data_IF_217105258919
#
_entry.id   IF_217105258919
#
_cell.length_a   1.000
_cell.length_b   1.000
_cell.length_c   1.000
_cell.angle_alpha   90.00
_cell.angle_beta   90.00
_cell.angle_gamma   90.00
#
_symmetry.space_group_name_H-M   'P 1'
#
loop_
_entity.id
_entity.type
_entity.pdbx_description
1 polymer ?
#
# COMPACT_ATOMS: atom_id res chain seq x y z
N UNK A 1 -56.49 -4.76 -3.91
CA UNK A 1 -55.05 -4.04 -3.68
C UNK A 1 -53.92 -5.19 -4.13
N UNK A 2 -53.07 -4.72 -5.34
CA UNK A 2 -52.59 -5.63 -6.05
C UNK A 2 -51.55 -5.25 -5.07
N UNK A 3 -50.99 -6.46 -4.43
CA UNK A 3 -49.30 -6.68 -3.73
C UNK A 3 -48.53 -6.02 -5.05
N UNK A 4 -47.66 -4.77 -4.95
CA UNK A 4 -46.49 -4.71 -5.75
C UNK A 4 -45.73 -5.86 -5.39
N UNK A 5 -45.10 -6.53 -6.50
CA UNK A 5 -44.42 -7.44 -6.25
C UNK A 5 -42.57 -6.89 -5.52
N UNK A 6 -42.55 -6.66 -4.41
CA UNK A 6 -40.97 -6.47 -4.03
C UNK A 6 -39.93 -6.69 -5.78
N UNK A 7 -39.35 -5.93 -6.42
CA UNK A 7 -38.22 -5.99 -6.61
C UNK A 7 -37.23 -6.15 -6.55
N UNK A 8 -36.70 -7.47 -6.35
CA UNK A 8 -35.95 -7.84 -5.01
C UNK A 8 -34.66 -7.33 -5.41
N UNK A 9 -33.80 -7.08 -4.64
CA UNK A 9 -32.38 -6.64 -4.93
C UNK A 9 -31.27 -7.35 -5.36
N UNK A 10 -30.18 -7.49 -5.82
CA UNK A 10 -29.04 -8.84 -6.41
C UNK A 10 -28.53 -9.16 -5.56
N UNK A 11 -27.94 -8.54 -4.27
CA UNK A 11 -27.28 -8.98 -3.12
C UNK A 11 -27.71 -10.29 -2.98
N UNK A 12 -26.83 -10.84 -2.20
CA UNK A 12 -26.76 -11.64 -0.73
C UNK A 12 -26.34 -11.76 0.77
N UNK A 13 -26.93 -12.05 1.72
CA UNK A 13 -28.60 -13.38 1.16
C UNK A 13 -29.58 -12.24 0.74
N UNK A 14 -30.13 -12.97 -0.18
CA UNK A 14 -31.73 -12.54 -0.72
C UNK A 14 -32.50 -12.03 0.14
N UNK A 15 -32.22 -12.35 1.50
CA UNK A 15 -33.58 -12.21 2.21
C UNK A 15 -32.84 -10.43 3.39
N UNK A 16 -31.71 -9.60 2.59
CA UNK A 16 -31.41 -8.70 2.98
C UNK A 16 -32.39 -7.56 2.93
N UNK A 17 -32.39 -6.54 4.19
CA UNK A 17 -33.59 -5.82 4.13
C UNK A 17 -32.69 -4.51 3.63
N UNK A 18 -33.57 -4.22 2.12
CA UNK A 18 -32.88 -3.25 1.77
C UNK A 18 -33.93 -2.19 0.98
N UNK A 19 -34.65 -0.98 2.12
CA UNK A 19 -35.52 -0.65 2.50
C UNK A 19 -35.00 0.55 1.20
N UNK A 20 -35.95 1.06 0.03
CA UNK A 20 -35.63 1.53 -1.14
C UNK A 20 -34.88 2.04 -1.93
N UNK A 21 -33.84 0.38 -2.22
CA UNK A 21 -33.23 0.28 -3.09
C UNK A 21 -33.40 0.54 -4.63
N UNK A 22 -32.42 1.16 -5.31
CA UNK A 22 -32.74 1.65 -6.31
C UNK A 22 -31.32 1.07 -7.40
N UNK A 23 -31.63 0.45 -8.35
CA UNK A 23 -30.76 -0.51 -9.10
C UNK A 23 -29.54 0.57 -9.82
N UNK A 24 -28.62 -0.12 -10.29
CA UNK A 24 -27.24 0.74 -10.82
C UNK A 24 -28.38 1.29 -11.95
N UNK A 25 -27.54 2.41 -12.29
CA UNK A 25 -27.61 3.10 -13.71
C UNK A 25 -26.45 2.83 -14.51
N UNK A 26 -25.44 3.39 -14.49
CA UNK A 26 -23.94 2.97 -14.83
C UNK A 26 -24.22 0.70 -15.06
N UNK A 27 -23.40 0.87 -16.22
CA UNK A 27 -22.73 -0.34 -16.78
C UNK A 27 -21.65 -0.70 -16.45
N UNK A 28 -21.69 -2.19 -15.60
CA UNK A 28 -20.50 -2.58 -15.39
C UNK A 28 -18.87 -1.97 -15.97
N UNK A 29 -19.43 -2.11 -17.63
CA UNK A 29 -18.12 -1.87 -18.26
C UNK A 29 -17.94 -0.02 -17.96
N UNK A 30 -18.79 0.68 -17.80
CA UNK A 30 -18.88 2.31 -17.80
C UNK A 30 -18.23 2.29 -16.45
N UNK A 31 -18.24 2.11 -15.18
CA UNK A 31 -17.61 1.59 -14.52
C UNK A 31 -16.21 1.07 -14.07
N UNK A 32 -15.87 0.23 -14.53
CA UNK A 32 -14.66 -0.29 -14.90
C UNK A 32 -13.83 0.91 -15.72
N UNK A 33 -14.06 1.25 -16.70
CA UNK A 33 -13.77 1.96 -17.87
C UNK A 33 -13.01 3.42 -17.34
N UNK A 34 -13.96 3.87 -16.34
CA UNK A 34 -13.95 5.15 -15.60
C UNK A 34 -12.75 4.79 -14.52
N UNK A 35 -13.12 4.03 -13.51
CA UNK A 35 -11.97 3.27 -12.68
C UNK A 35 -10.24 3.27 -13.34
N UNK A 36 -10.41 2.66 -13.99
CA UNK A 36 -8.98 2.19 -14.82
C UNK A 36 -8.54 2.94 -15.62
N UNK A 37 -9.19 4.52 -16.54
CA UNK A 37 -9.25 5.73 -16.87
C UNK A 37 -8.35 6.47 -15.79
N UNK A 38 -9.21 6.70 -14.55
CA UNK A 38 -8.60 7.62 -13.25
C UNK A 38 -7.19 7.27 -13.17
N UNK A 39 -7.65 5.66 -13.01
CA UNK A 39 -6.59 5.18 -12.29
C UNK A 39 -4.65 5.55 -13.32
N UNK A 40 -5.21 5.30 -14.62
CA UNK A 40 -4.13 5.18 -15.35
C UNK A 40 -3.54 7.09 -15.92
N UNK A 41 -4.36 7.86 -15.62
CA UNK A 41 -4.54 9.69 -15.51
C UNK A 41 -3.82 9.75 -14.74
N UNK A 42 -4.00 9.29 -13.43
CA UNK A 42 -3.34 9.78 -11.93
C UNK A 42 -1.66 8.73 -12.04
N UNK A 43 -1.70 7.70 -12.48
CA UNK A 43 -0.77 6.89 -12.48
C UNK A 43 0.62 7.47 -13.32
N UNK A 44 -0.15 8.11 -14.63
CA UNK A 44 0.85 9.01 -15.61
C UNK A 44 1.17 10.79 -15.06
N UNK A 45 0.21 11.37 -14.40
CA UNK A 45 0.54 12.52 -14.14
C UNK A 45 1.73 12.59 -13.06
N UNK A 46 1.44 11.40 -11.89
CA UNK A 46 2.72 11.66 -10.98
C UNK A 46 3.54 10.73 -11.62
N UNK A 47 3.86 10.25 -12.73
CA UNK A 47 5.35 9.34 -13.20
C UNK A 47 5.32 10.33 -14.06
N UNK A 48 4.92 11.70 -14.92
CA UNK A 48 5.44 12.54 -15.50
C UNK A 48 6.13 13.66 -14.60
N UNK A 49 5.25 14.31 -13.39
CA UNK A 49 5.73 15.27 -12.44
C UNK A 49 7.29 14.36 -11.92
N UNK A 50 7.10 13.23 -11.59
CA UNK A 50 7.84 12.81 -10.53
C UNK A 50 9.41 12.42 -11.72
N UNK A 51 9.11 12.78 -12.96
CA UNK A 51 9.92 12.53 -13.84
C UNK A 51 10.97 14.10 -14.07
N UNK A 52 10.29 15.02 -13.79
CA UNK A 52 10.81 16.57 -13.96
C UNK A 52 12.40 16.42 -12.36
N UNK A 53 12.13 15.58 -11.66
CA UNK A 53 13.11 15.60 -10.27
C UNK A 53 14.42 14.50 -10.60
N UNK A 54 15.24 15.28 -10.87
CA UNK A 54 16.39 14.38 -11.59
C UNK A 54 17.36 13.63 -10.57
N UNK A 55 16.66 14.03 -8.82
CA UNK A 55 17.38 13.23 -7.68
C UNK A 55 16.52 11.75 -7.34
N UNK A 56 15.17 11.64 -7.89
CA UNK A 56 14.87 10.30 -7.79
C UNK A 56 14.85 9.16 -8.71
N UNK A 57 14.99 7.82 -7.91
CA UNK A 57 15.27 6.68 -8.81
C UNK A 57 13.96 6.10 -9.20
N UNK A 58 14.02 5.62 -10.18
CA UNK A 58 12.55 4.38 -11.14
C UNK A 58 12.22 4.22 -9.99
N UNK A 59 12.73 3.31 -8.71
CA UNK A 59 11.58 2.61 -7.80
C UNK A 59 10.83 3.76 -7.29
N UNK A 60 11.67 4.61 -6.62
CA UNK A 60 11.15 6.11 -6.11
C UNK A 60 9.63 6.63 -6.77
N UNK A 61 9.95 6.98 -7.85
CA UNK A 61 8.83 7.14 -8.68
C UNK A 61 7.95 6.36 -8.98
N UNK A 62 7.72 5.16 -8.96
CA UNK A 62 6.65 4.25 -9.09
C UNK A 62 5.90 3.99 -7.58
N UNK A 63 6.98 4.25 -6.49
CA UNK A 63 6.46 3.82 -5.51
C UNK A 63 5.78 5.41 -5.44
N UNK A 64 5.99 6.22 -5.64
CA UNK A 64 4.85 7.85 -5.57
C UNK A 64 3.60 7.11 -6.08
N UNK A 65 3.58 6.77 -7.44
CA UNK A 65 2.89 6.62 -8.33
C UNK A 65 1.41 5.66 -7.86
N UNK A 66 2.33 4.18 -7.07
CA UNK A 66 1.53 3.62 -5.94
C UNK A 66 0.98 4.77 -4.83
N UNK A 67 1.35 4.68 -3.89
CA UNK A 67 1.19 5.33 -2.89
C UNK A 67 0.09 6.63 -3.35
N UNK A 68 0.18 7.69 -4.11
CA UNK A 68 -0.41 8.42 -5.10
C UNK A 68 -2.32 7.87 -5.30
N UNK A 69 -1.48 6.63 -6.18
CA UNK A 69 -3.03 6.10 -6.14
C UNK A 69 -3.72 5.57 -4.78
N UNK A 70 -2.98 4.44 -3.94
CA UNK A 70 -3.41 4.18 -2.85
C UNK A 70 -4.24 5.17 -2.30
N UNK A 71 -3.46 6.48 -1.67
CA UNK A 71 -4.04 7.07 -0.94
C UNK A 71 -5.29 7.92 -1.72
N UNK A 72 -5.17 8.22 -3.04
CA UNK A 72 -6.83 8.73 -3.75
C UNK A 72 -7.88 7.71 -3.36
N UNK A 73 -7.86 6.17 -4.01
CA UNK A 73 -8.80 5.61 -3.65
C UNK A 73 -8.99 5.47 -2.04
N UNK A 74 -8.77 5.51 -0.97
CA UNK A 74 -8.76 5.20 -0.01
C UNK A 74 -9.84 6.58 0.40
N UNK A 75 -9.07 8.04 0.03
CA UNK A 75 -9.96 9.06 0.18
C UNK A 75 -11.14 8.96 -0.21
N UNK A 76 -11.01 9.04 -1.90
CA UNK A 76 -12.07 8.77 -3.07
C UNK A 76 -12.97 8.05 -3.35
N UNK A 77 -12.75 6.73 -3.02
CA UNK A 77 -13.53 5.90 -2.80
C UNK A 77 -14.18 5.29 -1.95
N UNK A 78 -13.56 5.02 -1.12
CA UNK A 78 -13.49 4.33 0.37
C UNK A 78 -14.50 5.43 1.36
N UNK A 79 -14.09 6.55 1.36
CA UNK A 79 -14.49 7.74 1.99
C UNK A 79 -15.77 8.10 1.67
N UNK A 80 -16.66 8.18 0.65
CA UNK A 80 -17.91 8.34 0.18
C UNK A 80 -18.59 6.86 0.04
N UNK A 81 -18.49 5.67 0.45
CA UNK A 81 -19.23 4.15 1.11
C UNK A 81 -19.23 4.70 2.57
N UNK A 82 -18.05 5.32 3.92
CA UNK A 82 -17.81 5.11 4.72
C UNK A 82 -18.81 6.61 4.65
N UNK A 83 -19.17 7.47 4.45
CA UNK A 83 -20.01 8.55 4.93
C UNK A 83 -20.97 8.98 4.05
N UNK A 84 -21.29 8.12 2.99
CA UNK A 84 -22.96 8.05 2.39
C UNK A 84 -23.54 6.11 2.62
N UNK A 85 -23.91 6.45 4.21
CA UNK A 85 -24.40 5.21 4.44
C UNK A 85 -25.77 4.77 3.63
N UNK A 86 -26.69 5.51 3.19
CA UNK A 86 -27.68 5.27 2.21
C UNK A 86 -27.28 5.36 0.55
N UNK A 87 -26.08 5.14 0.25
CA UNK A 87 -25.70 5.04 -1.33
C UNK A 87 -26.87 4.27 -2.18
N UNK A 88 -27.41 3.42 -1.53
CA UNK A 88 -27.94 2.71 -2.07
C UNK A 88 -29.60 2.47 -2.47
N UNK A 89 -30.11 4.08 -1.89
CA UNK A 89 -31.26 4.35 -2.04
C UNK A 89 -31.01 5.91 -2.54
N UNK A 90 -30.08 6.03 -3.77
CA UNK A 90 -30.12 7.19 -4.63
C UNK A 90 -30.76 7.25 -5.66
N UNK A 91 -31.83 8.05 -6.07
CA UNK A 91 -32.40 8.15 -7.68
C UNK A 91 -31.88 8.55 -8.37
N UNK A 92 -30.57 9.38 -8.20
CA UNK A 92 -29.27 10.12 -8.54
C UNK A 92 -28.48 10.38 -8.39
N UNK A 93 -27.79 8.43 -8.12
CA UNK A 93 -26.76 8.35 -7.80
C UNK A 93 -25.06 9.07 -8.47
N UNK A 94 -24.42 9.34 -7.64
CA UNK A 94 -23.16 9.62 -8.93
C UNK A 94 -22.42 8.55 -9.12
N UNK A 95 -21.12 8.70 -9.73
CA UNK A 95 -20.27 7.71 -9.64
C UNK A 95 -20.01 6.63 -8.78
N UNK A 96 -19.68 7.74 -7.09
CA UNK A 96 -19.17 6.42 -6.48
C UNK A 96 -20.49 5.46 -5.67
N UNK A 97 -21.39 6.52 -5.84
CA UNK A 97 -22.76 5.08 -5.37
C UNK A 97 -22.48 3.90 -6.28
N UNK A 98 -22.33 4.31 -7.65
CA UNK A 98 -22.87 3.08 -8.62
C UNK A 98 -21.55 2.12 -8.31
N UNK A 99 -20.44 2.78 -7.95
CA UNK A 99 -19.48 1.75 -7.47
C UNK A 99 -19.60 1.19 -6.74
N UNK A 100 -19.96 1.33 -5.50
CA UNK A 100 -20.04 0.90 -4.54
C UNK A 100 -21.64 0.12 -4.22
N UNK A 101 -22.37 -0.13 -5.21
CA UNK A 101 -23.58 -0.75 -5.45
C UNK A 101 -22.81 -2.08 -6.50
N UNK A 102 -22.22 -1.59 -7.25
CA UNK A 102 -21.46 -2.66 -8.16
C UNK A 102 -20.52 -3.57 -7.84
N UNK A 103 -19.71 -3.34 -6.49
CA UNK A 103 -18.44 -3.49 -5.38
C UNK A 103 -19.78 -4.34 -4.73
N UNK A 104 -20.76 -4.28 -4.05
CA UNK A 104 -21.04 -4.86 -3.04
C UNK A 104 -21.75 -6.28 -4.08
N UNK A 105 -22.22 -6.85 -5.23
CA UNK A 105 -22.24 -7.87 -5.94
C UNK A 105 -21.20 -9.28 -5.60
N UNK A 106 -20.07 -8.42 -5.47
CA UNK A 106 -18.56 -9.35 -4.98
C UNK A 106 -18.88 -9.48 -3.25
N UNK A 107 -19.14 -8.05 -2.62
CA UNK A 107 -18.67 -8.28 -1.18
C UNK A 107 -20.18 -7.79 -1.10
N UNK A 108 -21.49 -8.03 -0.46
CA UNK A 108 -22.73 -7.79 -0.13
C UNK A 108 -22.49 -6.73 1.24
N UNK A 109 -21.56 -7.42 2.50
CA UNK A 109 -21.04 -6.78 3.41
C UNK A 109 -21.08 -5.05 3.64
N UNK A 110 -21.04 -4.76 2.59
CA UNK A 110 -20.63 -3.09 2.15
C UNK A 110 -22.06 -2.62 2.04
N UNK A 111 -22.63 -3.32 0.65
CA UNK A 111 -24.53 -2.68 0.83
C UNK A 111 -25.32 -2.67 2.54
N UNK A 112 -24.85 -3.93 3.13
CA UNK A 112 -25.46 -4.27 4.11
C UNK A 112 -24.52 -3.45 5.20
N UNK A 113 -23.50 -2.70 4.96
CA UNK A 113 -23.22 -1.23 5.79
C UNK A 113 -22.52 -2.79 6.71
N UNK A 114 -21.96 -4.10 7.19
CA UNK A 114 -21.54 -4.92 7.91
C UNK A 114 -20.43 -3.85 8.55
N UNK A 115 -20.37 -3.96 10.32
CA UNK A 115 -19.57 -3.37 11.12
C UNK A 115 -18.22 -3.18 10.81
N UNK A 116 -17.75 -4.57 10.50
CA UNK A 116 -15.98 -4.89 10.25
C UNK A 116 -15.92 -4.11 8.82
N UNK A 117 -16.40 -4.43 8.21
CA UNK A 117 -16.39 -3.96 6.74
C UNK A 117 -16.32 -2.25 6.90
N UNK A 118 -18.00 -1.27 7.46
CA UNK A 118 -17.51 -0.27 7.42
C UNK A 118 -16.23 0.67 8.78
N UNK A 119 -16.00 -0.32 10.02
CA UNK A 119 -14.69 0.10 10.75
C UNK A 119 -13.38 0.25 9.28
N UNK A 120 -12.87 -0.85 9.13
CA UNK A 120 -11.83 -1.21 8.24
C UNK A 120 -11.71 -0.09 7.05
N UNK A 121 -12.59 0.76 6.54
CA UNK A 121 -12.88 1.42 5.50
C UNK A 121 -12.81 2.72 5.68
N UNK A 122 -13.41 3.01 7.28
CA UNK A 122 -13.56 4.12 7.98
C UNK A 122 -12.08 4.26 7.90
N UNK A 123 -11.48 3.32 9.13
CA UNK A 123 -9.92 3.66 9.20
C UNK A 123 -9.02 4.07 7.87
N UNK A 124 -8.78 3.02 6.82
CA UNK A 124 -8.41 3.37 5.74
C UNK A 124 -8.29 4.62 5.04
N UNK A 125 -9.52 5.07 4.87
CA UNK A 125 -10.21 6.70 4.29
C UNK A 125 -9.49 7.71 5.37
N UNK A 126 -9.99 7.80 6.45
CA UNK A 126 -9.34 8.33 7.46
C UNK A 126 -8.04 8.88 7.93
N UNK A 127 -6.68 7.35 7.90
CA UNK A 127 -5.40 7.33 8.56
C UNK A 127 -4.76 7.13 7.26
N UNK A 128 -5.24 5.68 6.41
CA UNK A 128 -4.07 5.19 5.42
C UNK A 128 -4.25 5.95 4.23
N UNK A 129 -5.05 6.64 3.41
CA UNK A 129 -5.14 7.61 2.57
C UNK A 129 -4.12 8.46 2.64
N UNK A 130 -4.78 9.84 3.73
CA UNK A 130 -4.17 10.92 3.95
C UNK A 130 -2.44 10.22 4.27
N UNK A 131 -2.20 9.03 5.25
CA UNK A 131 -0.66 8.72 5.13
C UNK A 131 -0.03 8.67 3.81
N UNK A 132 -0.66 7.93 3.04
CA UNK A 132 -0.56 7.48 1.71
C UNK A 132 0.13 8.47 0.60
N UNK A 133 -0.80 9.51 0.84
CA UNK A 133 -0.20 11.17 0.07
C UNK A 133 0.97 11.38 0.99
N UNK A 134 1.05 11.36 2.10
CA UNK A 134 2.47 11.94 2.63
C UNK A 134 3.43 11.34 2.77
N UNK A 135 3.39 9.87 2.19
CA UNK A 135 4.29 9.15 1.60
C UNK A 135 4.95 9.33 0.09
N UNK A 136 3.77 10.15 -0.49
CA UNK A 136 4.32 10.67 -1.62
C UNK A 136 5.18 12.20 -1.22
N UNK A 137 4.82 12.64 -0.54
CA UNK A 137 5.77 13.98 0.04
C UNK A 137 6.80 13.30 0.10
N UNK A 138 6.79 12.92 1.46
CA UNK A 138 8.14 12.19 1.83
C UNK A 138 8.90 11.31 1.09
N UNK A 139 8.80 11.03 0.12
CA UNK A 139 9.38 10.64 -0.96
C UNK A 139 10.22 11.29 -1.88
N UNK A 140 9.44 12.62 -2.25
CA UNK A 140 9.67 13.83 -3.46
C UNK A 140 10.73 14.48 -2.54
N UNK A 141 10.32 14.81 -1.16
CA UNK A 141 10.98 15.73 -0.40
C UNK A 141 12.38 14.78 0.53
N UNK A 142 12.62 13.36 0.59
CA UNK A 142 13.53 12.52 0.96
C UNK A 142 13.98 12.84 2.38
N UNK A 143 12.42 12.44 2.75
CA UNK A 143 12.19 12.46 4.33
C UNK A 143 13.27 11.29 5.06
N UNK A 144 13.83 11.63 6.21
CA UNK A 144 14.42 10.73 6.93
C UNK A 144 12.76 9.95 7.35
N UNK A 145 11.77 9.90 7.68
CA UNK A 145 10.76 8.98 8.14
C UNK A 145 9.94 8.39 7.21
N UNK A 146 10.42 8.70 5.41
CA UNK A 146 9.92 7.88 4.66
C UNK A 146 9.68 6.59 4.26
N UNK A 147 10.66 6.14 4.97
CA UNK A 147 10.63 4.48 4.84
C UNK A 147 10.02 3.79 5.98
N UNK A 148 9.50 4.22 7.16
CA UNK A 148 8.97 4.11 8.42
C UNK A 148 7.68 4.80 8.06
N UNK A 149 6.84 5.95 7.49
CA UNK A 149 5.95 5.78 7.25
C UNK A 149 5.64 4.65 6.06
N UNK A 150 5.91 4.63 4.89
CA UNK A 150 5.30 3.29 4.43
C UNK A 150 5.74 2.03 4.48
N UNK A 151 6.25 2.05 5.64
CA UNK A 151 6.25 0.60 6.88
C UNK A 151 5.31 0.73 7.42
N UNK A 152 4.73 1.63 8.22
CA UNK A 152 3.37 1.74 9.14
C UNK A 152 1.80 1.70 8.14
N UNK A 153 2.13 2.82 7.12
CA UNK A 153 0.92 2.20 5.86
C UNK A 153 0.53 0.71 5.56
N UNK A 154 2.06 0.21 5.10
CA UNK A 154 1.57 -1.29 4.47
C UNK A 154 1.18 -1.91 5.67
N UNK A 155 1.75 -1.78 6.95
CA UNK A 155 1.04 -2.34 8.02
C UNK A 155 -0.32 -2.48 8.45
N UNK A 156 -1.07 -1.18 8.61
CA UNK A 156 -2.48 -1.39 8.33
C UNK A 156 -3.10 -1.57 7.55
N UNK A 157 -2.33 -1.39 5.79
CA UNK A 157 -3.25 -2.38 4.24
C UNK A 157 -3.60 -3.32 4.64
N UNK A 158 -2.04 -4.45 5.22
CA UNK A 158 -2.14 -5.66 5.60
C UNK A 158 -2.99 -6.61 6.77
N UNK A 159 -2.62 -5.36 7.77
CA UNK A 159 -3.81 -6.14 8.79
C UNK A 159 -5.24 -5.34 8.19
N UNK A 160 -5.42 -4.41 7.87
CA UNK A 160 -7.04 -4.64 7.23
C UNK A 160 -7.70 -5.82 6.43
N UNK A 161 -6.66 -5.79 5.81
CA UNK A 161 -7.09 -7.14 4.82
C UNK A 161 -7.35 -8.27 5.09
N UNK A 162 -6.17 -8.77 6.22
CA UNK A 162 -6.13 -9.58 7.14
C UNK A 162 -7.72 -9.79 7.80
N UNK A 163 -8.63 -8.70 8.36
CA UNK A 163 -9.55 -8.40 9.01
C UNK A 163 -10.79 -8.79 8.09
N UNK A 164 -10.79 -8.54 7.08
CA UNK A 164 -11.74 -8.45 6.00
C UNK A 164 -11.71 -9.72 5.05
N UNK A 165 -10.87 -11.02 4.63
CA UNK A 165 -10.82 -11.40 4.49
C UNK A 165 -11.23 -13.13 5.74
N UNK A 166 -10.60 -12.53 7.13
CA UNK A 166 -11.10 -13.45 8.21
C UNK A 166 -12.61 -13.40 9.03
N UNK A 167 -12.87 -12.11 8.63
CA UNK A 167 -14.38 -12.11 9.04
C UNK A 167 -15.59 -12.24 7.65
N UNK A 168 -15.28 -12.61 6.71
CA UNK A 168 -15.79 -13.06 5.52
C UNK A 168 -16.09 -14.53 5.37
N UNK A 169 -14.83 -15.49 6.16
CA UNK A 169 -14.44 -16.54 6.30
C UNK A 169 -15.20 -16.98 7.52
N UNK A 170 -15.61 -16.23 8.39
CA UNK A 170 -16.26 -16.41 9.88
C UNK A 170 -17.13 -16.15 9.65
N UNK A 171 -17.89 -15.74 8.53
CA UNK A 171 -19.34 -15.75 8.58
C UNK A 171 -20.06 -16.06 7.68
N UNK A 172 -19.12 -17.28 6.80
CA UNK A 172 -19.86 -18.70 6.60
C UNK A 172 -19.73 -18.14 4.70
N UNK A 173 -18.98 -17.28 4.22
CA UNK A 173 -18.98 -16.80 2.88
C UNK A 173 -19.99 -15.84 2.58
N UNK A 174 -21.32 -16.22 3.22
CA UNK A 174 -23.02 -15.81 2.48
C UNK A 174 -23.20 -14.14 2.14
N UNK A 175 -22.27 -13.78 1.27
CA UNK A 175 -22.43 -12.22 1.28
C UNK A 175 -22.20 -12.28 -0.60
N UNK A 176 -21.46 -13.12 -1.72
CA UNK A 176 -21.27 -12.96 -2.90
C UNK A 176 -23.22 -13.19 -4.01
N UNK A 177 -22.96 -12.72 -4.95
CA UNK A 177 -24.05 -12.89 -5.77
C UNK A 177 -23.57 -14.02 -6.98
N UNK A 178 -22.34 -14.55 -6.79
CA UNK A 178 -21.87 -15.65 -8.08
C UNK A 178 -20.32 -15.55 -7.58
N UNK A 179 -19.79 -16.84 -8.86
CA UNK A 179 -18.59 -17.41 -8.80
C UNK A 179 -17.40 -16.32 -9.25
N UNK A 180 -18.18 -15.41 -10.05
CA UNK A 180 -17.45 -14.49 -11.03
C UNK A 180 -17.12 -13.09 -10.06
N UNK A 181 -18.01 -13.19 -9.41
CA UNK A 181 -17.55 -11.59 -8.30
C UNK A 181 -17.21 -12.11 -7.20
N UNK A 182 -17.37 -13.57 -6.71
CA UNK A 182 -16.34 -14.05 -6.00
C UNK A 182 -14.83 -13.90 -6.50
N UNK A 183 -14.30 -14.14 -7.05
CA UNK A 183 -12.94 -14.53 -7.34
C UNK A 183 -12.18 -13.16 -8.43
N UNK A 184 -13.14 -12.28 -9.13
CA UNK A 184 -13.00 -11.23 -9.70
C UNK A 184 -12.58 -9.69 -9.17
N UNK A 185 -14.01 -9.55 -7.91
CA UNK A 185 -13.82 -8.61 -7.13
C UNK A 185 -13.20 -9.19 -5.81
N UNK A 186 -13.99 -10.22 -5.00
CA UNK A 186 -13.44 -10.57 -3.59
C UNK A 186 -12.17 -10.87 -3.42
N UNK A 187 -11.52 -11.79 -4.62
CA UNK A 187 -10.04 -12.31 -4.02
C UNK A 187 -9.18 -11.10 -5.40
N UNK A 188 -9.63 -11.20 -6.49
CA UNK A 188 -9.08 -10.47 -7.71
C UNK A 188 -8.54 -9.01 -6.82
N UNK A 189 -9.49 -8.30 -6.86
CA UNK A 189 -8.95 -6.80 -6.49
C UNK A 189 -8.43 -6.45 -5.83
N UNK A 190 -8.49 -7.28 -3.99
CA UNK A 190 -8.12 -7.03 -2.79
C UNK A 190 -6.56 -8.00 -3.19
N UNK A 191 -6.45 -8.77 -3.86
CA UNK A 191 -4.83 -9.14 -3.85
C UNK A 191 -3.82 -8.03 -3.80
N UNK A 192 -4.24 -7.57 -4.61
CA UNK A 192 -3.13 -6.13 -4.57
C UNK A 192 -2.80 -5.50 -3.59
N UNK A 193 -3.83 -5.33 -2.57
CA UNK A 193 -4.04 -4.82 -1.40
C UNK A 193 -3.06 -5.47 -0.39
N UNK A 194 -2.73 -6.64 -0.67
CA UNK A 194 -1.71 -7.58 0.04
C UNK A 194 0.05 -7.69 -0.69
N UNK A 195 -0.38 -8.28 -1.96
CA UNK A 195 1.23 -8.17 -2.66
C UNK A 195 2.45 -7.10 -2.64
N UNK A 196 1.53 -5.88 -2.75
CA UNK A 196 2.20 -4.62 -3.08
C UNK A 196 2.70 -4.28 -1.81
N UNK A 197 1.52 -3.97 -0.78
CA UNK A 197 2.19 -3.33 0.54
C UNK A 197 3.23 -4.46 1.64
N UNK A 198 2.77 -6.05 1.28
CA UNK A 198 3.86 -6.36 1.80
C UNK A 198 5.37 -6.83 0.78
N UNK A 199 5.69 -5.91 -0.60
CA UNK A 199 7.09 -6.31 -0.85
C UNK A 199 7.53 -4.84 -0.53
N UNK A 200 6.51 -3.46 -0.41
CA UNK A 200 7.35 -2.46 0.39
C UNK A 200 7.65 -2.38 1.42
N UNK A 201 7.10 -2.96 2.30
CA UNK A 201 6.90 -2.99 3.85
C UNK A 201 8.18 -3.93 4.17
N UNK A 202 8.78 -5.13 3.35
CA UNK A 202 10.00 -5.73 2.79
C UNK A 202 11.38 -4.74 2.86
N UNK A 203 10.90 -4.42 1.82
CA UNK A 203 11.78 -3.33 1.39
C UNK A 203 12.21 -1.90 2.43
N UNK A 204 11.24 -1.84 2.78
CA UNK A 204 11.35 -0.34 3.97
C UNK A 204 11.90 -0.93 4.99
N UNK A 205 11.49 -2.15 5.71
CA UNK A 205 12.57 -3.08 7.06
C UNK A 205 13.48 -2.99 6.11
N UNK A 206 13.91 -3.31 5.62
CA UNK A 206 15.67 -3.77 4.82
C UNK A 206 16.45 -2.26 5.05
N UNK A 207 15.68 -1.60 4.38
CA UNK A 207 16.29 -0.35 4.39
C UNK A 207 17.08 0.39 5.75
N UNK A 208 15.87 0.45 6.67
CA UNK A 208 15.59 0.39 8.10
C UNK A 208 17.08 0.00 8.42
N UNK A 209 16.64 -1.63 8.60
CA UNK A 209 18.01 -1.97 9.45
C UNK A 209 19.58 -1.82 8.90
N UNK A 210 19.55 -1.65 7.52
CA UNK A 210 20.70 -1.34 7.19
C UNK A 210 21.17 -0.10 7.30
N UNK A 211 20.39 1.21 7.80
CA UNK A 211 20.77 2.55 8.17
C UNK A 211 20.88 2.26 9.65
N UNK A 212 20.46 1.89 10.29
CA UNK A 212 21.01 1.11 12.13
C UNK A 212 22.04 0.53 12.19
N UNK A 213 22.23 -0.38 11.29
CA UNK A 213 23.12 -1.10 11.27
C UNK A 213 25.04 -0.48 10.45
N UNK A 214 24.46 1.11 9.79
CA UNK A 214 25.76 1.49 9.48
C UNK A 214 25.51 2.64 10.88
N UNK A 215 24.86 3.11 11.03
CA UNK A 215 25.28 4.15 12.89
C UNK A 215 25.99 3.32 13.64
N UNK A 216 25.53 1.84 13.75
CA UNK A 216 26.62 0.98 14.96
C UNK A 216 27.81 1.01 14.37
N UNK A 217 28.20 0.65 12.89
CA UNK A 217 29.27 0.64 12.87
C UNK A 217 30.46 2.01 12.73
N UNK A 218 29.95 3.29 13.23
CA UNK A 218 30.34 4.30 12.91
C UNK A 218 31.08 4.45 11.67
N UNK A 219 29.30 4.11 10.32
CA UNK A 219 29.48 4.23 9.00
C UNK A 219 28.72 5.25 8.33
N UNK A 220 29.48 6.59 8.21
CA UNK A 220 28.40 7.86 7.24
C UNK A 220 28.30 6.88 5.84
N UNK A 221 27.43 6.27 5.18
CA UNK A 221 27.13 5.93 4.05
C UNK A 221 27.39 7.33 3.17
N UNK A 222 28.12 7.61 2.23
CA UNK A 222 28.51 8.27 1.33
C UNK A 222 27.88 7.64 -0.13
N UNK A 223 26.85 7.59 -0.51
CA UNK A 223 26.93 7.52 -1.96
C UNK A 223 26.58 5.95 -2.31
N UNK A 224 25.69 4.97 -2.58
CA UNK A 224 25.72 3.77 -3.56
C UNK A 224 26.14 4.18 -5.14
N UNK A 225 27.73 4.14 -5.55
CA UNK A 225 27.81 3.81 -6.97
C UNK A 225 27.96 2.22 -7.11
N UNK A 226 27.11 1.61 -8.38
CA UNK A 226 27.00 0.88 -9.39
C UNK A 226 28.46 0.99 -9.75
N UNK A 227 28.52 -0.58 -9.12
CA UNK A 227 30.37 -0.89 -9.99
C UNK A 227 29.53 -2.16 -11.15
N UNK A 228 29.99 -2.59 -12.05
CA UNK A 228 30.13 -4.07 -12.66
C UNK A 228 28.93 -4.77 -12.77
N UNK A 229 28.79 -5.40 -14.24
CA UNK A 229 27.63 -5.95 -14.65
C UNK A 229 27.50 -7.31 -14.31
N UNK A 230 28.23 -8.23 -13.24
CA UNK A 230 28.67 -9.41 -13.40
C UNK A 230 28.15 -9.53 -11.30
N UNK A 231 28.29 -8.43 -10.64
CA UNK A 231 28.41 -8.43 -9.09
C UNK A 231 26.72 -7.89 -8.29
N UNK A 232 25.92 -8.80 -7.46
CA UNK A 232 24.92 -8.47 -6.94
C UNK A 232 25.36 -7.78 -5.61
N UNK A 233 25.77 -6.14 -5.53
CA UNK A 233 26.13 -5.03 -4.87
C UNK A 233 27.57 -5.86 -3.57
N UNK A 234 28.34 -4.51 -4.23
CA UNK A 234 29.62 -4.55 -3.57
C UNK A 234 29.49 -3.18 -2.78
N UNK A 235 29.86 -2.69 -1.49
CA UNK A 235 29.61 -1.43 -1.15
C UNK A 235 30.96 -1.08 -0.73
N UNK A 236 31.71 0.26 -1.07
CA UNK A 236 32.66 0.84 -0.68
C UNK A 236 32.56 1.70 0.61
N UNK A 237 33.11 1.59 1.86
CA UNK A 237 32.95 1.81 2.81
C UNK A 237 34.11 3.02 3.13
N UNK A 238 34.05 3.96 3.06
CA UNK A 238 35.09 4.98 3.35
C UNK A 238 34.83 5.47 4.68
N UNK A 239 35.74 4.92 5.83
CA UNK A 239 35.76 5.30 7.31
C UNK A 239 36.20 6.89 7.38
N UNK A 240 35.05 7.99 7.66
CA UNK A 240 35.40 9.38 8.08
C UNK A 240 36.21 9.63 9.07
N UNK A 241 37.74 9.32 9.92
CA UNK A 241 37.77 10.14 11.10
C UNK A 241 37.07 11.47 11.84
N UNK A 242 35.90 10.99 12.44
CA UNK A 242 35.98 12.60 13.28
C UNK A 242 36.93 13.30 13.80
N UNK A 243 37.73 13.66 13.50
CA UNK A 243 39.01 14.31 14.47
C UNK A 243 38.19 15.45 14.58
N UNK A 244 38.20 15.50 16.09
CA UNK A 244 37.77 16.53 17.46
C UNK A 244 38.72 16.84 17.15
N UNK A 245 39.04 18.76 16.87
CA UNK A 245 40.35 19.34 17.06
C UNK A 245 40.43 19.53 18.43
N UNK A 246 41.34 18.52 18.81
CA UNK A 246 42.79 18.71 20.00
C UNK A 246 43.78 18.79 19.30
N UNK A 247 43.93 20.20 19.85
CA UNK A 247 45.56 20.74 20.05
C UNK A 247 46.30 18.87 20.19
N UNK A 248 47.58 19.26 19.07
CA UNK A 248 48.99 18.33 19.39
C UNK A 248 48.98 16.77 18.23
N UNK A 249 49.45 16.75 17.56
CA UNK A 249 50.58 15.96 16.94
C UNK A 249 49.65 15.12 15.73
N UNK A 250 49.63 15.60 14.52
CA UNK A 250 49.40 14.47 13.15
C UNK A 250 50.86 13.50 13.15
N UNK A 251 50.28 12.08 13.71
CA UNK A 251 50.70 10.94 12.70
C UNK A 251 49.60 10.41 11.53
N UNK A 252 50.41 10.54 10.39
CA UNK A 252 49.52 9.61 9.35
C UNK A 252 49.66 8.14 9.26
N UNK A 253 49.22 7.42 9.57
CA UNK A 253 48.99 6.05 9.56
C UNK A 253 48.16 5.31 8.11
N UNK A 254 48.77 5.29 6.63
CA UNK A 254 47.82 4.66 6.03
C UNK A 254 47.10 3.50 6.82
N UNK A 255 46.22 3.43 6.71
CA UNK A 255 45.50 2.43 6.76
C UNK A 255 44.69 1.54 5.52
N UNK A 256 45.26 0.44 5.27
CA UNK A 256 45.05 -0.86 4.25
C UNK A 256 43.41 -0.53 4.06
N UNK A 257 43.57 -0.98 2.35
CA UNK A 257 41.87 -1.35 2.10
C UNK A 257 41.43 -2.86 2.11
N UNK A 258 40.62 -2.89 3.20
CA UNK A 258 40.16 -4.26 3.18
C UNK A 258 38.98 -4.71 2.13
N UNK A 259 39.24 -5.58 0.82
CA UNK A 259 38.11 -6.32 0.29
C UNK A 259 37.92 -7.20 1.50
N UNK A 260 36.03 -7.16 1.68
CA UNK A 260 35.26 -7.69 2.46
C UNK A 260 34.07 -8.56 1.40
N UNK A 261 34.59 -10.32 1.55
CA UNK A 261 33.81 -11.15 0.85
C UNK A 261 33.03 -11.50 1.74
N UNK A 262 31.83 -12.06 1.20
CA UNK A 262 29.92 -12.16 1.87
C UNK A 262 30.82 -13.35 2.44
N UNK A 263 31.56 -14.03 2.35
CA UNK A 263 31.57 -15.78 2.38
C UNK A 263 32.31 -15.94 3.86
N UNK A 264 32.86 -14.65 4.44
CA UNK A 264 34.16 -14.61 5.84
C UNK A 264 33.46 -14.26 6.57
N UNK A 265 32.02 -14.55 7.13
CA UNK A 265 31.34 -14.50 8.04
C UNK A 265 31.05 -15.61 8.77
N UNK A 266 30.94 -16.59 7.42
CA UNK A 266 30.22 -17.74 8.22
C UNK A 266 31.21 -19.03 8.92
N UNK A 267 32.31 -18.64 8.56
CA UNK A 267 33.26 -19.60 9.17
C UNK A 267 33.62 -19.22 10.77
N UNK A 268 33.04 -18.04 11.38
CA UNK A 268 33.43 -17.70 12.79
C UNK A 268 32.06 -18.26 13.64
N UNK A 269 31.53 -18.52 13.35
CA UNK A 269 29.78 -19.18 13.83
C UNK A 269 30.01 -20.43 14.51
N UNK A 270 31.31 -20.98 14.82
CA UNK A 270 30.97 -23.03 15.76
C UNK A 270 31.60 -22.74 17.22
N UNK A 271 30.61 -21.87 17.92
CA UNK A 271 30.89 -22.04 19.25
C UNK A 271 30.80 -23.41 19.93
N UNK A 272 31.75 -24.03 20.44
CA UNK A 272 31.50 -25.31 21.22
C UNK A 272 30.70 -25.40 22.25
N UNK A 273 29.16 -26.12 22.64
CA UNK A 273 28.71 -25.99 23.70
C UNK A 273 28.96 -27.37 24.69
N UNK A 274 29.94 -27.36 25.15
CA UNK A 274 29.76 -28.58 26.65
C UNK A 274 28.53 -28.51 27.72
#
# INVERSE_FOLDING_TARGET
MAAAASMGHPYAPAELDLPGFVPLKLSQVEILVSYLGASVFVFLAVWLVSGRCVRLSKTDRLLMCWWAFTGLTHIMIEGPFVFTPDFFKKENPNFFDEVWKEYSKGDSRYVARDTATVTVEGITAVLEGPASLLAVYAIASRKSFSHILQFAVCLGQLYGCLVYFITAYLDGFNFWVGPFYFWAYFIGANSFWIWIPMLIAIRSWKKTCAAFQAEKTGLQIQGIERWGKNDFFAYQVTKRKTTIRGSMGEQSEDENLRKISPLTFLQKGSVHIG
#
